data_IF_923974459629
#
_entry.id   IF_923974459629
#
_cell.length_a   1.000
_cell.length_b   1.000
_cell.length_c   1.000
_cell.angle_alpha   90.00
_cell.angle_beta   90.00
_cell.angle_gamma   90.00
#
_symmetry.space_group_name_H-M   'P 1'
#
loop_
_entity.id
_entity.type
_entity.pdbx_description
1 polymer ?
2 non-polymer ?
3 water ?
#
# COMPACT_ATOMS: atom_id res chain seq x y z
N UNK A 7 9.53 -17.54 2.83
CA UNK A 7 9.47 -18.05 1.43
C UNK A 7 9.63 -16.94 0.38
N UNK A 8 9.75 -17.36 -0.88
CA UNK A 8 9.70 -16.47 -2.04
C UNK A 8 8.52 -16.87 -2.94
N UNK A 9 8.09 -15.94 -3.77
CA UNK A 9 6.97 -16.14 -4.71
C UNK A 9 7.22 -15.29 -5.95
N UNK A 10 6.97 -15.87 -7.12
CA UNK A 10 6.98 -15.13 -8.37
C UNK A 10 5.72 -14.28 -8.41
N UNK A 11 5.88 -12.96 -8.50
CA UNK A 11 4.74 -12.07 -8.45
C UNK A 11 4.65 -11.23 -9.70
N UNK A 12 3.63 -11.49 -10.51
CA UNK A 12 3.40 -10.70 -11.70
C UNK A 12 3.04 -9.27 -11.34
N UNK A 13 3.70 -8.35 -12.03
CA UNK A 13 3.61 -6.92 -11.80
C UNK A 13 3.40 -6.23 -13.16
N UNK A 14 2.33 -5.43 -13.24
CA UNK A 14 2.08 -4.60 -14.41
C UNK A 14 2.41 -3.13 -14.06
N UNK A 15 3.26 -2.54 -14.89
CA UNK A 15 3.60 -1.15 -14.73
C UNK A 15 2.60 -0.35 -15.57
N UNK A 16 1.62 0.24 -14.88
CA UNK A 16 0.55 0.96 -15.53
C UNK A 16 0.99 2.34 -15.97
N UNK A 17 1.92 2.93 -15.23
CA UNK A 17 2.47 4.24 -15.54
C UNK A 17 3.97 4.10 -15.73
N UNK A 18 4.40 4.36 -16.96
CA UNK A 18 5.81 4.19 -17.32
C UNK A 18 6.81 4.92 -16.44
N UNK A 19 6.40 6.00 -15.76
CA UNK A 19 7.33 6.69 -14.89
C UNK A 19 7.77 5.81 -13.70
N UNK A 20 6.98 4.78 -13.38
CA UNK A 20 7.33 3.93 -12.26
C UNK A 20 8.39 2.89 -12.56
N UNK A 21 8.80 2.75 -13.83
CA UNK A 21 9.93 1.86 -14.12
C UNK A 21 11.19 2.21 -13.34
N UNK A 22 11.35 3.50 -13.02
CA UNK A 22 12.48 3.97 -12.27
C UNK A 22 12.27 3.96 -10.76
N UNK A 23 11.11 3.48 -10.30
CA UNK A 23 10.71 3.56 -8.90
C UNK A 23 10.01 2.29 -8.44
N UNK A 24 10.47 1.14 -8.91
CA UNK A 24 9.81 -0.10 -8.56
C UNK A 24 9.99 -0.40 -7.08
N UNK A 25 8.97 -1.03 -6.43
CA UNK A 25 9.15 -1.41 -5.03
C UNK A 25 10.30 -2.40 -4.88
N UNK A 26 11.06 -2.29 -3.79
CA UNK A 26 12.23 -3.12 -3.57
C UNK A 26 12.34 -3.43 -2.08
N UNK A 27 12.69 -4.67 -1.73
CA UNK A 27 13.03 -4.99 -0.34
C UNK A 27 14.35 -4.33 0.01
N UNK A 28 14.36 -3.59 1.11
CA UNK A 28 15.57 -2.89 1.55
C UNK A 28 16.72 -3.85 1.86
N UNK A 29 16.40 -4.96 2.52
CA UNK A 29 17.37 -5.99 2.86
C UNK A 29 16.76 -7.36 2.65
N UNK A 30 17.58 -8.40 2.70
CA UNK A 30 17.07 -9.75 2.59
C UNK A 30 16.23 -10.14 3.82
N UNK A 31 16.30 -9.35 4.89
CA UNK A 31 15.46 -9.59 6.07
C UNK A 31 14.18 -8.75 6.14
N UNK A 32 13.93 -7.93 5.13
CA UNK A 32 12.78 -7.04 5.12
C UNK A 32 11.48 -7.80 4.85
N UNK A 33 10.43 -7.40 5.55
CA UNK A 33 9.11 -8.00 5.37
C UNK A 33 8.24 -7.28 4.34
N UNK A 34 8.49 -6.01 4.12
CA UNK A 34 7.63 -5.17 3.34
C UNK A 34 8.29 -4.53 2.14
N UNK A 35 7.46 -4.23 1.16
CA UNK A 35 7.81 -3.50 -0.06
C UNK A 35 7.21 -2.11 0.04
N UNK A 36 8.00 -1.10 -0.31
CA UNK A 36 7.46 0.26 -0.25
C UNK A 36 6.76 0.65 -1.55
N UNK A 37 5.55 1.16 -1.36
CA UNK A 37 4.72 1.66 -2.44
C UNK A 37 4.83 3.19 -2.45
N UNK A 38 4.94 3.74 -3.64
CA UNK A 38 5.19 5.16 -3.83
C UNK A 38 4.01 5.84 -4.51
N UNK A 39 3.91 7.14 -4.27
CA UNK A 39 2.90 7.96 -4.90
C UNK A 39 3.25 8.24 -6.36
N UNK A 40 2.37 7.86 -7.27
CA UNK A 40 2.53 8.15 -8.69
C UNK A 40 1.69 9.38 -9.00
N UNK A 41 2.33 10.54 -8.94
CA UNK A 41 1.67 11.84 -9.04
C UNK A 41 2.37 12.74 -10.03
N UNK A 42 1.58 13.53 -10.76
CA UNK A 42 2.13 14.54 -11.66
C UNK A 42 2.71 15.73 -10.91
N UNK A 43 2.18 15.97 -9.72
CA UNK A 43 2.51 17.14 -8.93
C UNK A 43 2.22 16.87 -7.47
N UNK A 44 2.87 17.62 -6.58
CA UNK A 44 2.59 17.45 -5.15
C UNK A 44 1.11 17.66 -4.81
N UNK A 45 0.64 16.96 -3.79
CA UNK A 45 -0.74 17.02 -3.31
C UNK A 45 -0.69 17.47 -1.87
N UNK A 46 -1.42 18.53 -1.55
CA UNK A 46 -1.48 19.01 -0.19
C UNK A 46 -2.65 18.35 0.54
N UNK A 47 -2.33 17.75 1.69
CA UNK A 47 -3.31 17.08 2.54
C UNK A 47 -3.51 17.82 3.84
N UNK A 48 -4.66 18.48 3.95
CA UNK A 48 -5.01 19.20 5.15
C UNK A 48 -5.38 18.21 6.25
N UNK A 49 -5.25 18.63 7.52
CA UNK A 49 -5.68 17.77 8.61
C UNK A 49 -7.09 17.24 8.39
N UNK A 50 -7.24 15.94 8.53
CA UNK A 50 -8.53 15.29 8.39
C UNK A 50 -8.86 14.84 7.00
N UNK A 51 -8.12 15.32 5.99
CA UNK A 51 -8.52 14.96 4.65
C UNK A 51 -7.94 13.62 4.18
N UNK A 52 -8.64 13.05 3.20
CA UNK A 52 -8.28 11.78 2.58
C UNK A 52 -8.15 12.03 1.07
N UNK A 53 -7.09 11.50 0.47
CA UNK A 53 -6.87 11.51 -0.98
C UNK A 53 -6.66 10.07 -1.44
N UNK A 54 -7.09 9.76 -2.65
CA UNK A 54 -6.85 8.46 -3.25
C UNK A 54 -5.65 8.61 -4.19
N UNK A 55 -4.56 7.97 -3.81
CA UNK A 55 -3.28 8.20 -4.47
C UNK A 55 -2.91 6.97 -5.30
N UNK A 56 -2.72 7.13 -6.60
CA UNK A 56 -2.31 5.98 -7.40
C UNK A 56 -0.86 5.58 -7.17
N UNK A 57 -0.57 4.30 -7.37
CA UNK A 57 0.79 3.79 -7.31
C UNK A 57 1.41 3.61 -8.69
N UNK A 58 0.60 3.60 -9.74
CA UNK A 58 1.08 3.31 -11.08
C UNK A 58 1.38 1.85 -11.33
N UNK A 59 0.96 0.97 -10.41
CA UNK A 59 1.30 -0.45 -10.46
C UNK A 59 0.08 -1.30 -10.19
N UNK A 60 0.08 -2.50 -10.75
CA UNK A 60 -0.88 -3.55 -10.41
C UNK A 60 -0.14 -4.85 -10.18
N UNK A 61 -0.60 -5.65 -9.24
CA UNK A 61 -0.04 -6.97 -9.02
C UNK A 61 -1.10 -8.03 -9.20
N UNK A 62 -0.64 -9.26 -9.38
CA UNK A 62 -1.54 -10.40 -9.42
C UNK A 62 -0.96 -11.51 -8.57
N UNK A 63 -1.39 -11.59 -7.32
CA UNK A 63 -0.84 -12.62 -6.43
C UNK A 63 -1.13 -14.03 -6.94
N UNK A 64 -2.36 -14.21 -7.43
CA UNK A 64 -2.82 -15.40 -8.18
C UNK A 64 -3.09 -16.63 -7.31
N UNK A 65 -2.20 -16.90 -6.36
CA UNK A 65 -2.34 -18.05 -5.47
C UNK A 65 -3.30 -17.67 -4.34
N UNK A 66 -4.47 -18.35 -4.24
CA UNK A 66 -5.45 -17.99 -3.21
C UNK A 66 -5.00 -18.31 -1.78
N UNK A 67 -3.84 -18.93 -1.63
CA UNK A 67 -3.25 -19.14 -0.33
C UNK A 67 -2.52 -17.93 0.21
N UNK A 68 -2.50 -16.83 -0.54
CA UNK A 68 -1.79 -15.61 -0.11
C UNK A 68 -2.61 -14.37 -0.33
N UNK A 69 -2.31 -13.35 0.46
CA UNK A 69 -2.89 -12.02 0.30
C UNK A 69 -1.84 -11.00 0.64
N UNK A 70 -2.11 -9.73 0.33
CA UNK A 70 -1.21 -8.68 0.77
C UNK A 70 -1.94 -7.74 1.70
N UNK A 71 -1.23 -7.32 2.73
CA UNK A 71 -1.66 -6.25 3.61
C UNK A 71 -0.91 -4.98 3.22
N UNK A 72 -1.64 -3.89 3.16
CA UNK A 72 -1.03 -2.58 2.92
C UNK A 72 -1.15 -1.78 4.21
N UNK A 73 0.01 -1.34 4.71
CA UNK A 73 0.14 -0.70 6.02
C UNK A 73 0.71 0.71 5.84
N UNK A 74 0.42 1.61 6.78
CA UNK A 74 1.15 2.88 6.81
C UNK A 74 2.64 2.66 7.02
N UNK A 75 3.42 3.65 6.62
CA UNK A 75 4.84 3.68 6.97
C UNK A 75 5.00 4.21 8.40
N UNK A 76 5.99 3.69 9.11
CA UNK A 76 6.13 4.06 10.52
C UNK A 76 6.51 5.52 10.70
N UNK A 77 7.45 6.01 9.91
CA UNK A 77 7.85 7.42 10.03
C UNK A 77 6.77 8.39 9.61
N UNK A 78 6.21 8.20 8.42
CA UNK A 78 5.13 9.07 7.98
C UNK A 78 4.00 9.06 8.97
N UNK A 79 3.65 7.88 9.46
CA UNK A 79 2.51 7.78 10.35
C UNK A 79 2.77 8.44 11.68
N UNK A 80 3.87 8.06 12.32
CA UNK A 80 4.21 8.58 13.63
C UNK A 80 4.54 10.07 13.61
N UNK A 81 5.42 10.46 12.70
CA UNK A 81 5.96 11.84 12.69
C UNK A 81 5.02 12.86 12.01
N UNK A 82 4.29 12.41 10.99
CA UNK A 82 3.50 13.33 10.16
C UNK A 82 2.01 13.04 10.14
N UNK A 83 1.59 11.96 10.77
CA UNK A 83 0.18 11.60 10.77
C UNK A 83 -0.37 11.25 9.38
N UNK A 84 0.47 10.76 8.51
CA UNK A 84 0.04 10.40 7.16
C UNK A 84 -0.08 8.89 7.11
N UNK A 85 -1.32 8.43 7.14
CA UNK A 85 -1.65 7.03 7.27
C UNK A 85 -2.68 6.66 6.21
N UNK A 86 -3.37 5.54 6.42
CA UNK A 86 -4.33 5.04 5.44
C UNK A 86 -5.76 5.31 5.91
N UNK A 87 -6.62 5.77 5.00
CA UNK A 87 -8.01 6.08 5.37
C UNK A 87 -8.83 4.85 5.69
N UNK A 88 -8.46 3.71 5.11
CA UNK A 88 -9.03 2.42 5.46
C UNK A 88 -8.21 1.65 6.50
N UNK A 89 -7.19 2.32 7.05
CA UNK A 89 -6.29 1.85 8.10
C UNK A 89 -5.30 0.78 7.64
N UNK A 90 -5.83 -0.32 7.15
CA UNK A 90 -5.05 -1.42 6.57
C UNK A 90 -5.80 -1.89 5.35
N UNK A 91 -5.09 -2.00 4.22
CA UNK A 91 -5.67 -2.52 3.00
C UNK A 91 -5.41 -4.00 2.87
N UNK A 92 -6.37 -4.71 2.29
CA UNK A 92 -6.26 -6.12 2.02
C UNK A 92 -6.39 -6.34 0.51
N UNK A 93 -5.34 -6.89 -0.09
CA UNK A 93 -5.32 -7.19 -1.51
C UNK A 93 -5.52 -8.69 -1.70
N UNK A 94 -6.62 -9.03 -2.36
CA UNK A 94 -7.00 -10.42 -2.62
C UNK A 94 -6.13 -10.97 -3.73
N UNK A 95 -5.99 -12.29 -3.74
CA UNK A 95 -5.17 -12.98 -4.71
C UNK A 95 -5.63 -12.74 -6.14
N UNK A 96 -6.91 -12.48 -6.33
CA UNK A 96 -7.45 -12.25 -7.66
C UNK A 96 -7.68 -10.78 -8.01
N UNK A 97 -7.21 -9.86 -7.16
CA UNK A 97 -7.32 -8.44 -7.47
C UNK A 97 -6.20 -8.06 -8.42
N UNK A 98 -6.57 -7.52 -9.58
CA UNK A 98 -5.59 -7.23 -10.62
C UNK A 98 -5.67 -5.79 -11.13
N UNK A 99 -6.38 -4.93 -10.42
CA UNK A 99 -6.45 -3.52 -10.75
C UNK A 99 -5.26 -2.76 -10.19
N UNK A 100 -5.21 -1.48 -10.50
CA UNK A 100 -4.17 -0.62 -9.94
C UNK A 100 -4.27 -0.60 -8.43
N UNK A 101 -3.12 -0.70 -7.78
CA UNK A 101 -3.05 -0.47 -6.35
C UNK A 101 -3.19 1.03 -6.10
N UNK A 102 -4.19 1.37 -5.30
CA UNK A 102 -4.50 2.75 -4.92
C UNK A 102 -4.39 2.85 -3.41
N UNK A 103 -3.84 3.97 -2.94
CA UNK A 103 -3.63 4.19 -1.52
C UNK A 103 -4.60 5.26 -1.00
N UNK A 104 -5.45 4.86 -0.07
CA UNK A 104 -6.30 5.80 0.62
C UNK A 104 -5.43 6.50 1.64
N UNK A 105 -5.09 7.74 1.38
CA UNK A 105 -4.12 8.47 2.17
C UNK A 105 -4.86 9.49 3.02
N UNK A 106 -4.71 9.36 4.33
CA UNK A 106 -5.46 10.15 5.31
C UNK A 106 -4.49 10.85 6.25
N UNK A 107 -4.69 12.16 6.40
CA UNK A 107 -3.96 12.94 7.38
C UNK A 107 -4.72 12.91 8.71
N UNK A 108 -4.25 12.06 9.61
CA UNK A 108 -4.88 11.83 10.91
C UNK A 108 -4.43 12.81 11.98
N UNK A 109 -3.53 13.72 11.63
CA UNK A 109 -2.94 14.65 12.59
C UNK A 109 -3.42 16.07 12.40
N UNK A 110 -2.63 17.01 12.91
CA UNK A 110 -3.05 18.40 12.98
C UNK A 110 -2.24 19.35 12.11
N UNK A 111 -1.34 18.77 11.30
CA UNK A 111 -0.41 19.56 10.49
C UNK A 111 -0.61 19.26 9.01
N UNK A 112 -0.83 20.30 8.21
CA UNK A 112 -0.92 20.14 6.78
C UNK A 112 0.39 19.54 6.25
N UNK A 113 0.24 18.67 5.26
CA UNK A 113 1.37 17.92 4.70
C UNK A 113 1.31 17.97 3.20
N UNK A 114 2.47 18.10 2.56
CA UNK A 114 2.54 18.03 1.11
C UNK A 114 3.18 16.71 0.70
N UNK A 115 2.39 15.88 0.02
CA UNK A 115 2.83 14.62 -0.51
C UNK A 115 3.57 14.84 -1.83
N UNK A 116 4.79 14.33 -1.91
CA UNK A 116 5.62 14.49 -3.11
C UNK A 116 5.42 13.38 -4.11
N UNK A 117 5.53 13.72 -5.41
CA UNK A 117 5.66 12.67 -6.41
C UNK A 117 6.74 11.67 -6.03
N UNK A 118 6.40 10.39 -6.17
CA UNK A 118 7.30 9.27 -5.90
C UNK A 118 7.62 9.04 -4.43
N UNK A 119 7.01 9.80 -3.53
CA UNK A 119 7.26 9.60 -2.11
C UNK A 119 6.75 8.23 -1.68
N UNK A 120 7.55 7.54 -0.86
CA UNK A 120 7.12 6.27 -0.28
C UNK A 120 5.97 6.57 0.69
N UNK A 121 4.86 5.88 0.50
CA UNK A 121 3.63 6.19 1.19
C UNK A 121 3.04 5.06 2.03
N UNK A 122 3.32 3.82 1.66
CA UNK A 122 2.79 2.67 2.33
C UNK A 122 3.72 1.49 2.18
N UNK A 123 3.45 0.44 2.93
CA UNK A 123 4.20 -0.81 2.90
C UNK A 123 3.27 -1.94 2.49
N UNK A 124 3.77 -2.84 1.66
CA UNK A 124 3.04 -4.02 1.22
C UNK A 124 3.73 -5.26 1.75
N UNK A 125 2.97 -6.06 2.49
CA UNK A 125 3.42 -7.31 3.12
C UNK A 125 2.57 -8.46 2.61
N UNK A 126 3.21 -9.55 2.18
CA UNK A 126 2.52 -10.72 1.67
C UNK A 126 2.49 -11.79 2.75
N UNK A 127 1.28 -12.22 3.08
CA UNK A 127 1.06 -13.21 4.12
C UNK A 127 0.25 -14.37 3.58
N UNK A 128 0.47 -15.58 4.12
CA UNK A 128 -0.48 -16.66 3.82
C UNK A 128 -1.82 -16.39 4.47
N UNK A 129 -2.88 -16.82 3.79
CA UNK A 129 -4.22 -16.76 4.33
C UNK A 129 -4.93 -18.09 4.12
N UNK A 130 -5.97 -18.29 4.91
CA UNK A 130 -6.79 -19.51 4.91
C UNK A 130 -8.23 -19.12 4.57
N UNK A 131 -8.87 -19.87 3.68
CA UNK A 131 -10.29 -19.75 3.46
C UNK A 131 -11.00 -20.79 4.31
N UNK A 132 -11.84 -20.30 5.21
CA UNK A 132 -12.60 -21.17 6.08
C UNK A 132 -13.78 -21.79 5.36
N UNK A 133 -14.12 -22.99 5.79
CA UNK A 133 -15.39 -23.62 5.46
C UNK A 133 -16.17 -23.66 6.75
N UNK A 134 -17.24 -22.88 6.82
CA UNK A 134 -18.02 -22.82 8.05
C UNK A 134 -18.71 -24.14 8.33
N UNK A 135 -18.82 -24.42 9.62
CA UNK A 135 -19.58 -25.52 10.15
C UNK A 135 -20.44 -24.96 11.27
N UNK A 136 -21.74 -24.83 11.01
CA UNK A 136 -22.65 -24.24 11.98
C UNK A 136 -22.88 -25.25 13.11
N UNK A 137 -22.66 -24.80 14.35
CA UNK A 137 -22.83 -25.63 15.53
C UNK A 137 -23.75 -24.93 16.52
N UNK A 138 -24.42 -25.69 17.35
CA UNK A 138 -25.21 -25.12 18.46
C UNK A 138 -24.33 -24.71 19.63
N UNK A 139 -23.25 -25.47 19.85
CA UNK A 139 -22.31 -25.22 20.93
C UNK A 139 -20.92 -25.66 20.49
N UNK A 140 -19.89 -24.95 20.93
CA UNK A 140 -18.51 -25.26 20.55
C UNK A 140 -17.95 -26.49 21.26
#
# INVERSE_FOLDING_TARGET
MAHHHHHHMKLDLKILDARMRDYLPKYATTGSAGLDLRACLDAPVTLKPGDTALVPTGLAIHLADPGYAALILPRSGLGHKHGIVLGNLVGLIDSDYQGELMISTWNRGQTEFVLNPFERLAQLVIVPVVQATFNIVGDFAQSDRGAGGFGSTGRH
#
